data_IF_005522626626
#
_entry.id   IF_005522626626
#
_cell.length_a   1.000
_cell.length_b   1.000
_cell.length_c   1.000
_cell.angle_alpha   90.00
_cell.angle_beta   90.00
_cell.angle_gamma   90.00
#
_symmetry.space_group_name_H-M   'P 1'
#
loop_
_entity.id
_entity.type
_entity.pdbx_description
1 polymer ?
#
# COMPACT_ATOMS: atom_id res chain seq x y z
N UNK A 1 -8.88 17.24 -25.22
CA UNK A 1 -7.49 16.92 -25.27
C UNK A 1 -6.72 16.45 -24.01
N UNK A 2 -6.63 15.22 -23.60
CA UNK A 2 -5.98 14.64 -22.55
C UNK A 2 -4.96 15.45 -22.43
N UNK A 3 -4.56 16.09 -21.42
CA UNK A 3 -3.00 16.68 -21.21
C UNK A 3 -2.35 15.60 -20.61
N UNK A 4 -1.30 15.24 -21.73
CA UNK A 4 -0.06 14.60 -21.29
C UNK A 4 0.85 15.28 -20.23
N UNK A 5 1.08 14.76 -18.94
CA UNK A 5 1.95 15.33 -18.08
C UNK A 5 3.16 15.08 -19.19
N UNK A 6 4.08 16.21 -18.92
CA UNK A 6 5.28 15.97 -19.42
C UNK A 6 6.54 14.91 -18.68
N UNK A 7 6.22 14.21 -18.14
CA UNK A 7 6.76 13.23 -17.20
C UNK A 7 6.48 11.51 -17.65
N UNK A 8 5.74 11.19 -18.62
CA UNK A 8 5.07 10.27 -18.93
C UNK A 8 6.41 9.72 -20.69
N UNK A 9 7.41 9.52 -19.73
CA UNK A 9 8.03 9.05 -21.14
C UNK A 9 7.80 7.13 -20.62
N UNK A 10 7.01 6.73 -21.48
CA UNK A 10 7.44 5.46 -21.12
C UNK A 10 6.79 4.42 -20.45
N UNK A 11 5.36 5.28 -19.57
CA UNK A 11 4.83 4.68 -18.60
C UNK A 11 3.20 4.62 -19.18
N UNK A 12 3.03 3.32 -19.85
CA UNK A 12 1.60 3.60 -20.84
C UNK A 12 0.95 2.60 -19.47
N UNK A 13 -0.29 3.30 -20.04
CA UNK A 13 -1.89 3.28 -18.99
C UNK A 13 -1.84 1.78 -18.50
N UNK A 14 -1.40 0.73 -18.72
CA UNK A 14 -1.46 -0.86 -18.25
C UNK A 14 -0.78 -0.67 -16.72
N UNK A 15 0.35 -0.18 -16.98
CA UNK A 15 1.35 -0.07 -15.92
C UNK A 15 0.87 0.95 -14.74
N UNK A 16 0.07 2.04 -15.51
CA UNK A 16 -0.23 3.08 -14.47
C UNK A 16 -1.24 2.26 -13.31
N UNK A 17 -2.25 1.46 -14.40
CA UNK A 17 -3.12 0.42 -13.53
C UNK A 17 -2.73 -0.60 -12.84
N UNK A 18 -1.99 -1.11 -13.04
CA UNK A 18 -1.35 -1.81 -12.42
C UNK A 18 -0.48 -1.63 -11.31
N UNK A 19 0.34 -1.01 -11.15
CA UNK A 19 0.66 0.70 -9.82
C UNK A 19 -0.47 0.93 -9.21
N UNK A 20 -1.70 0.82 -9.34
CA UNK A 20 -3.02 1.23 -8.88
C UNK A 20 -3.55 0.21 -7.92
N UNK A 21 -3.17 -0.99 -8.70
CA UNK A 21 -3.78 -2.00 -7.96
C UNK A 21 -3.11 -2.53 -7.10
N UNK A 22 -1.49 -2.32 -7.47
CA UNK A 22 -0.37 -3.02 -6.04
C UNK A 22 -0.73 -2.32 -4.70
N UNK A 23 -1.18 -0.57 -4.93
CA UNK A 23 -1.28 0.12 -3.85
C UNK A 23 -2.45 -0.16 -2.99
N UNK A 24 -3.42 -0.83 -3.67
CA UNK A 24 -4.45 -1.25 -3.14
C UNK A 24 -4.31 -2.43 -2.45
N UNK A 25 -3.68 -3.48 -3.06
CA UNK A 25 -3.60 -4.75 -2.42
C UNK A 25 -2.63 -4.41 -1.08
N UNK A 26 -1.74 -3.40 -1.27
CA UNK A 26 -0.53 -3.22 0.11
C UNK A 26 -1.41 -2.40 0.97
N UNK A 27 -2.29 -1.74 0.46
CA UNK A 27 -3.15 -1.00 1.82
C UNK A 27 -4.04 -2.41 2.10
N UNK A 28 -4.73 -2.99 1.59
CA UNK A 28 -5.91 -3.79 2.26
C UNK A 28 -5.34 -5.08 3.20
N UNK A 29 -3.38 -5.82 2.79
CA UNK A 29 -2.56 -6.09 3.34
C UNK A 29 -2.44 -5.63 4.63
N UNK A 30 -2.23 -4.31 4.37
CA UNK A 30 -2.13 -3.94 5.84
C UNK A 30 -3.39 -3.21 6.67
N UNK A 31 -4.05 -3.58 6.48
CA UNK A 31 -5.84 -3.16 7.18
C UNK A 31 -5.24 -4.67 7.78
N UNK A 32 -5.32 -5.80 6.69
CA UNK A 32 -5.30 -7.19 7.49
C UNK A 32 -4.59 -7.38 8.66
N UNK A 33 -3.28 -6.85 8.47
CA UNK A 33 -2.03 -7.13 9.09
C UNK A 33 -2.59 -6.69 10.41
N UNK A 34 -3.09 -5.05 10.85
CA UNK A 34 -3.28 -4.27 11.72
C UNK A 34 -4.70 -4.97 12.46
N UNK A 35 -5.67 -5.85 11.92
CA UNK A 35 -6.81 -6.68 12.66
C UNK A 35 -6.11 -7.64 13.12
N UNK A 36 -5.17 -8.08 12.91
CA UNK A 36 -4.33 -9.22 13.15
C UNK A 36 -3.50 -8.88 14.88
N UNK A 37 -2.96 -8.19 14.63
CA UNK A 37 -1.97 -7.90 15.43
C UNK A 37 -2.83 -7.13 16.59
N UNK A 38 -4.41 -6.66 16.11
CA UNK A 38 -5.25 -6.42 17.62
C UNK A 38 -5.80 -7.76 18.12
N UNK A 39 -6.38 -8.54 17.32
CA UNK A 39 -6.67 -9.77 17.60
C UNK A 39 -5.61 -10.80 18.58
N UNK A 40 -4.14 -10.13 18.47
CA UNK A 40 -3.48 -10.95 19.20
C UNK A 40 -3.25 -9.98 20.46
N UNK A 41 -3.43 -9.09 20.26
CA UNK A 41 -3.06 -8.31 21.85
C UNK A 41 -4.38 -7.99 23.10
N UNK A 42 -5.46 -9.25 22.07
CA UNK A 42 -6.72 -9.34 23.12
C UNK A 42 -6.01 -10.30 24.80
N UNK A 43 -7.19 -9.84 25.32
CA UNK A 43 -6.23 -10.25 26.93
C UNK A 43 -6.58 -12.21 27.01
N UNK A 44 -7.43 -12.45 26.12
CA UNK A 44 -8.12 -14.12 25.85
C UNK A 44 -6.75 -14.96 25.01
N UNK A 45 -5.91 -14.11 23.67
CA UNK A 45 -4.81 -14.28 23.45
C UNK A 45 -3.77 -13.97 24.15
N UNK A 46 -3.30 -12.81 24.21
CA UNK A 46 -2.20 -11.95 24.31
C UNK A 46 -0.51 -12.79 24.40
N UNK A 47 -0.87 -13.01 22.89
CA UNK A 47 0.42 -12.57 22.38
C UNK A 47 0.71 -11.59 21.67
N UNK A 48 1.48 -11.08 22.86
CA UNK A 48 2.59 -9.55 22.45
C UNK A 48 3.64 -9.46 21.56
N UNK A 49 4.24 -10.48 21.31
CA UNK A 49 5.03 -10.57 19.89
C UNK A 49 4.85 -11.11 19.05
N UNK A 50 3.76 -11.74 19.00
CA UNK A 50 2.86 -11.78 17.73
C UNK A 50 2.07 -10.73 17.46
N UNK A 51 1.64 -10.17 18.33
CA UNK A 51 0.68 -8.25 18.42
C UNK A 51 1.65 -7.52 17.63
N UNK A 52 2.95 -7.37 18.17
CA UNK A 52 4.07 -6.80 17.89
C UNK A 52 4.64 -6.93 16.14
N UNK A 53 4.84 -7.80 16.02
CA UNK A 53 5.43 -8.31 14.56
C UNK A 53 4.04 -7.90 13.91
N UNK A 54 3.14 -8.44 13.87
CA UNK A 54 1.91 -8.28 12.83
C UNK A 54 1.87 -6.45 12.85
N UNK A 55 1.87 -5.89 13.83
CA UNK A 55 1.65 -4.36 13.85
C UNK A 55 2.67 -3.70 12.99
N UNK A 56 4.48 -4.18 12.94
CA UNK A 56 5.61 -3.77 12.52
C UNK A 56 5.06 -4.34 10.78
N UNK A 57 4.45 -5.18 10.79
CA UNK A 57 4.26 -5.62 9.27
C UNK A 57 2.97 -4.77 8.25
N UNK A 58 2.06 -4.66 9.35
CA UNK A 58 1.22 -3.75 8.16
C UNK A 58 2.11 -1.85 8.41
N UNK A 59 2.51 -1.63 9.08
CA UNK A 59 3.29 -0.48 8.80
C UNK A 59 4.30 -0.62 7.37
N UNK A 60 5.07 -1.81 7.68
CA UNK A 60 6.13 -1.79 6.60
C UNK A 60 4.93 -2.34 5.18
N UNK A 61 3.75 -2.81 5.25
CA UNK A 61 3.00 -2.48 3.87
C UNK A 61 2.24 -1.58 4.01
N UNK A 62 2.10 -0.62 4.43
CA UNK A 62 1.33 0.99 4.46
C UNK A 62 2.92 1.70 3.76
N UNK A 63 4.02 2.00 4.18
CA UNK A 63 5.31 2.37 3.13
C UNK A 63 5.63 2.13 2.37
N UNK A 64 5.39 1.08 1.72
CA UNK A 64 5.12 -0.21 0.35
C UNK A 64 4.26 0.92 -0.29
N UNK A 65 2.80 0.84 0.30
CA UNK A 65 2.04 2.04 -0.37
C UNK A 65 1.86 2.51 -0.87
N UNK A 66 2.60 3.59 0.11
CA UNK A 66 3.27 5.21 0.06
C UNK A 66 4.39 5.28 -0.91
N UNK A 67 5.53 4.29 -1.16
CA UNK A 67 5.88 4.23 -1.91
C UNK A 67 5.79 4.15 -3.59
N UNK A 68 4.88 2.96 -3.78
CA UNK A 68 4.15 3.26 -5.01
C UNK A 68 2.58 4.14 -5.51
N UNK A 69 2.36 4.99 -4.57
CA UNK A 69 1.76 5.92 -4.94
C UNK A 69 2.98 7.55 -5.44
N UNK A 70 4.03 7.59 -4.51
CA UNK A 70 5.41 8.26 -5.08
C UNK A 70 5.46 7.82 -6.44
N UNK A 71 6.01 6.73 -6.75
CA UNK A 71 6.52 6.07 -8.46
C UNK A 71 5.26 6.66 -8.92
N UNK A 72 4.46 6.34 -8.94
CA UNK A 72 2.92 6.91 -10.03
C UNK A 72 2.62 8.62 -9.93
N UNK A 73 3.03 9.02 -9.00
CA UNK A 73 3.13 10.39 -8.81
C UNK A 73 4.71 10.95 -9.64
N UNK A 74 5.41 10.51 -9.47
CA UNK A 74 6.23 10.84 -10.39
C UNK A 74 6.93 10.80 -12.10
N UNK A 75 5.63 9.63 -11.93
CA UNK A 75 5.83 9.34 -13.61
C UNK A 75 4.46 10.31 -14.08
N UNK A 76 3.82 11.38 -13.33
CA UNK A 76 3.00 11.97 -13.75
C UNK A 76 1.70 11.06 -14.00
N UNK A 77 1.29 9.89 -13.28
CA UNK A 77 0.37 9.03 -13.12
C UNK A 77 -0.64 10.10 -12.04
N UNK A 78 -1.92 9.51 -11.55
CA UNK A 78 -2.95 9.25 -10.96
C UNK A 78 -3.31 8.56 -9.98
N UNK A 79 -2.68 8.29 -8.30
CA UNK A 79 -3.25 7.33 -7.62
C UNK A 79 -5.06 7.25 -7.73
N UNK A 80 -5.15 6.02 -8.01
CA UNK A 80 -6.87 6.19 -7.74
C UNK A 80 -6.87 5.14 -6.49
N UNK A 81 -7.75 5.01 -5.32
CA UNK A 81 -7.77 4.31 -4.47
C UNK A 81 -9.21 3.52 -4.10
#
# INVERSE_FOLDING_TARGET
>A
MSSTSLTCQNFCSEAKASVNHLVNLYLQASYSYLCLGFYFDWDDVNLPRASCFFHELAKDKLKGAEHLMQLQNQHGGHVIL
#
